data_IF_240878531208
#
_entry.id   IF_240878531208
#
_cell.length_a   1.000
_cell.length_b   1.000
_cell.length_c   1.000
_cell.angle_alpha   90.00
_cell.angle_beta   90.00
_cell.angle_gamma   90.00
#
_symmetry.space_group_name_H-M   'P 1'
#
loop_
_entity.id
_entity.type
_entity.pdbx_description
1 polymer ?
#
# COMPACT_ATOMS: atom_id res chain seq x y z
N UNK A 1 0.71 -5.71 -12.64
CA UNK A 1 -0.26 -5.55 -13.29
C UNK A 1 -1.38 -6.62 -12.39
N UNK A 2 -1.49 -7.79 -11.94
CA UNK A 2 -2.28 -8.66 -11.19
C UNK A 2 -2.36 -7.76 -9.79
N UNK A 3 -1.20 -7.54 -9.40
CA UNK A 3 -1.59 -6.61 -7.95
C UNK A 3 -2.82 -5.79 -8.33
N UNK A 4 -2.63 -4.93 -9.43
CA UNK A 4 -3.99 -3.97 -9.58
C UNK A 4 -5.26 -4.00 -10.05
N UNK A 5 -5.22 -5.45 -11.01
CA UNK A 5 -6.32 -5.84 -11.18
C UNK A 5 -7.14 -6.30 -10.01
N UNK A 6 -6.13 -6.91 -9.07
CA UNK A 6 -6.86 -7.81 -7.52
C UNK A 6 -7.46 -6.03 -7.36
N UNK A 7 -7.00 -5.19 -6.95
CA UNK A 7 -7.15 -3.78 -6.41
C UNK A 7 -8.99 -3.53 -7.64
N UNK A 8 -9.30 -3.66 -7.77
CA UNK A 8 -10.23 -3.24 -8.76
C UNK A 8 -11.80 -3.84 -8.13
N UNK A 9 -11.03 -4.90 -7.14
CA UNK A 9 -12.25 -5.99 -7.05
C UNK A 9 -12.33 -4.97 -4.95
N UNK A 10 -13.71 -5.83 -4.47
CA UNK A 10 -13.56 -5.73 -3.09
C UNK A 10 -13.09 -7.06 -2.30
N UNK A 11 -12.40 -7.61 -2.70
CA UNK A 11 -11.82 -8.89 -2.11
C UNK A 11 -10.84 -8.51 -1.79
N UNK A 12 -10.42 -9.31 0.26
CA UNK A 12 -9.34 -9.04 0.41
C UNK A 12 -8.79 -10.54 0.92
N UNK A 13 -9.06 -11.50 0.20
CA UNK A 13 -8.59 -12.75 0.56
C UNK A 13 -7.25 -12.89 0.34
N UNK A 14 -6.09 -12.24 -1.03
CA UNK A 14 -4.82 -12.55 -0.59
C UNK A 14 -4.40 -11.81 0.77
N UNK A 15 -5.26 -11.07 1.50
CA UNK A 15 -4.67 -10.76 2.77
C UNK A 15 -3.14 -10.12 2.86
N UNK A 16 -2.59 -9.18 1.46
CA UNK A 16 -1.56 -8.55 1.27
C UNK A 16 -2.14 -6.91 1.56
N UNK A 17 -0.63 -6.05 1.63
CA UNK A 17 -0.61 -4.61 1.13
C UNK A 17 0.80 -4.32 0.57
N UNK A 18 0.34 -3.77 -0.22
CA UNK A 18 1.92 -3.30 -1.03
C UNK A 18 2.37 -1.77 -0.44
N UNK A 19 4.31 -1.92 -0.40
CA UNK A 19 4.67 -0.70 -0.20
C UNK A 19 5.77 -0.92 -1.34
N UNK A 20 5.44 0.24 -1.92
CA UNK A 20 6.38 0.37 -2.88
C UNK A 20 7.42 1.55 -2.20
N UNK A 21 8.49 1.16 -2.80
CA UNK A 21 9.82 1.16 -1.97
C UNK A 21 11.23 2.09 -2.98
N UNK A 22 11.61 3.05 -2.96
CA UNK A 22 13.02 3.16 -3.75
C UNK A 22 13.29 4.67 -3.09
N UNK A 23 15.11 5.23 -3.49
CA UNK A 23 15.66 5.87 -3.07
C UNK A 23 15.33 7.72 -3.93
N UNK A 24 13.70 8.07 -4.01
CA UNK A 24 13.20 9.00 -4.44
C UNK A 24 13.48 9.10 -6.09
N UNK A 25 12.85 10.08 -7.43
CA UNK A 25 12.78 10.15 -8.25
C UNK A 25 12.70 8.85 -9.44
N UNK A 26 12.42 8.15 -9.07
CA UNK A 26 11.65 6.54 -9.29
C UNK A 26 9.92 6.70 -10.01
N UNK A 27 9.72 7.42 -9.93
CA UNK A 27 8.46 7.30 -10.83
C UNK A 27 6.89 6.90 -9.61
N UNK A 28 7.72 6.02 -8.02
CA UNK A 28 6.80 5.88 -7.16
C UNK A 28 5.34 6.73 -7.37
N UNK A 29 5.61 8.32 -7.10
CA UNK A 29 4.48 9.29 -6.87
C UNK A 29 3.54 9.17 -8.05
N UNK A 30 4.20 9.28 -9.29
CA UNK A 30 3.82 9.04 -10.39
C UNK A 30 3.00 8.10 -11.00
N UNK A 31 3.01 6.46 -10.84
CA UNK A 31 2.74 5.43 -10.53
C UNK A 31 1.26 5.28 -9.36
N UNK A 32 1.52 5.93 -8.29
CA UNK A 32 0.19 5.96 -7.40
C UNK A 32 -0.70 7.18 -7.84
N UNK A 33 -0.44 8.54 -8.40
CA UNK A 33 -1.21 9.11 -9.23
C UNK A 33 -2.56 8.69 -10.19
N UNK A 34 -1.49 8.31 -10.92
CA UNK A 34 -2.08 7.81 -12.34
C UNK A 34 -3.29 6.51 -11.90
N UNK A 35 -2.95 5.47 -10.90
CA UNK A 35 -3.64 4.71 -10.40
C UNK A 35 -4.71 5.46 -10.17
N UNK A 36 -4.80 6.49 -9.11
CA UNK A 36 -5.60 6.64 -8.03
C UNK A 36 -6.48 7.63 -9.60
N UNK A 37 -6.13 8.28 -10.23
CA UNK A 37 -6.98 8.91 -11.25
C UNK A 37 -7.62 7.86 -12.33
N UNK A 38 -7.06 6.64 -12.82
CA UNK A 38 -8.02 5.93 -13.30
C UNK A 38 -9.05 5.42 -12.74
N UNK A 39 -9.18 4.80 -11.73
CA UNK A 39 -9.36 4.01 -10.56
C UNK A 39 -11.09 5.23 -9.50
N UNK A 40 -10.81 6.71 -9.85
CA UNK A 40 -11.89 7.94 -9.53
C UNK A 40 -12.05 7.48 -7.82
N UNK A 41 -13.50 7.47 -7.93
CA UNK A 41 -13.63 7.58 -6.71
C UNK A 41 -14.17 6.16 -5.34
N UNK A 42 -13.43 5.04 -6.18
CA UNK A 42 -13.00 4.07 -5.64
C UNK A 42 -11.31 4.26 -4.99
N UNK A 43 -10.78 4.60 -5.51
CA UNK A 43 -9.27 5.69 -5.19
C UNK A 43 -9.32 6.07 -4.19
N UNK A 44 -9.10 6.56 -2.63
CA UNK A 44 -8.70 7.06 -1.72
C UNK A 44 -7.22 7.52 -1.22
N UNK A 45 -6.80 8.64 -1.28
CA UNK A 45 -5.23 8.71 -0.39
C UNK A 45 -5.47 9.06 0.95
N UNK A 46 -4.71 8.52 2.11
CA UNK A 46 -4.96 8.75 3.04
C UNK A 46 -3.39 9.59 3.51
N UNK A 47 -2.96 10.17 5.01
CA UNK A 47 -1.90 10.14 5.44
C UNK A 47 -1.53 9.00 5.78
N UNK A 48 0.15 9.22 5.57
CA UNK A 48 0.52 8.00 5.97
C UNK A 48 0.62 7.36 7.63
N UNK A 49 0.65 8.59 8.21
CA UNK A 49 0.30 8.77 9.84
C UNK A 49 -1.10 7.75 9.97
N UNK A 50 -1.78 7.22 9.19
CA UNK A 50 -3.26 6.56 9.58
C UNK A 50 -2.69 5.18 9.69
N UNK A 51 -1.45 4.56 9.31
CA UNK A 51 -1.21 3.37 9.22
C UNK A 51 0.49 3.08 10.57
N UNK A 52 0.62 4.26 10.73
CA UNK A 52 1.53 4.04 11.98
C UNK A 52 1.35 4.27 13.40
N UNK A 53 1.87 3.82 14.39
CA UNK A 53 1.79 4.06 16.03
C UNK A 53 2.03 5.01 16.12
N UNK A 54 0.79 5.60 16.45
CA UNK A 54 0.58 6.94 17.18
C UNK A 54 1.12 7.21 18.86
N UNK A 55 1.77 7.94 19.25
CA UNK A 55 1.95 7.87 20.61
C UNK A 55 0.57 8.09 21.37
N UNK A 56 0.91 7.81 23.17
CA UNK A 56 -0.17 7.73 23.51
C UNK A 56 -1.65 8.99 23.43
N UNK A 57 -2.61 8.42 22.79
CA UNK A 57 -3.31 9.83 22.71
C UNK A 57 -4.41 8.72 21.56
N UNK A 58 -5.92 8.59 22.07
CA UNK A 58 -7.14 7.95 21.40
C UNK A 58 -7.49 9.05 20.57
N UNK A 59 -6.97 8.90 19.28
CA UNK A 59 -7.11 9.88 18.21
C UNK A 59 -8.42 9.03 17.26
N UNK A 60 -9.19 10.08 17.27
CA UNK A 60 -11.19 9.21 16.53
C UNK A 60 -10.51 8.63 15.67
N UNK A 61 -11.15 7.57 15.22
CA UNK A 61 -10.63 6.94 14.07
C UNK A 61 -11.17 7.50 12.40
N UNK A 62 -11.70 8.73 12.10
CA UNK A 62 -11.58 9.67 11.25
C UNK A 62 -11.29 9.35 9.91
N UNK A 63 -10.21 9.05 9.67
CA UNK A 63 -9.02 8.76 8.54
C UNK A 63 -9.58 7.47 8.23
N UNK A 64 -10.11 6.27 8.87
CA UNK A 64 -10.85 5.13 8.99
C UNK A 64 -12.03 5.03 8.70
N UNK A 65 -12.64 5.95 8.63
CA UNK A 65 -14.26 6.27 8.46
C UNK A 65 -13.93 6.14 7.39
N UNK A 66 -13.68 7.05 6.52
CA UNK A 66 -13.33 7.71 4.88
C UNK A 66 -13.05 6.44 4.20
N UNK A 67 -12.63 4.85 4.68
CA UNK A 67 -11.84 4.11 4.03
C UNK A 67 -12.88 2.87 3.62
N UNK A 68 -14.12 3.15 4.32
CA UNK A 68 -15.59 2.88 3.58
C UNK A 68 -15.67 2.59 2.13
N UNK A 69 -15.82 1.44 1.30
CA UNK A 69 -15.68 1.51 0.12
C UNK A 69 -14.81 1.60 -1.40
N UNK A 70 -14.02 1.90 -0.48
CA UNK A 70 -13.00 2.03 -1.50
C UNK A 70 -11.94 1.15 -1.81
N UNK A 71 -11.23 0.68 -2.69
CA UNK A 71 -10.73 -0.66 -3.20
C UNK A 71 -9.30 -0.09 -3.11
N UNK A 72 -8.88 1.18 -3.39
CA UNK A 72 -7.34 0.95 -3.82
C UNK A 72 -7.32 2.35 -2.56
N UNK A 73 -5.99 2.11 -1.18
CA UNK A 73 -6.36 3.47 -0.45
C UNK A 73 -4.77 3.71 -0.62
N UNK A 74 -3.90 4.37 -0.84
CA UNK A 74 -2.47 5.23 -1.46
C UNK A 74 -2.31 5.79 0.34
N UNK A 75 -1.28 5.62 0.28
CA UNK A 75 -0.55 6.57 1.42
C UNK A 75 0.93 7.18 0.62
N UNK A 76 1.53 8.29 1.08
CA UNK A 76 2.74 8.90 0.22
C UNK A 76 3.48 9.05 1.12
N UNK A 77 4.54 8.87 0.98
CA UNK A 77 5.62 9.65 2.39
C UNK A 77 5.51 8.94 3.99
N UNK A 78 6.59 8.19 4.64
CA UNK A 78 6.45 8.20 5.90
C UNK A 78 7.67 8.93 5.93
N UNK A 79 7.51 9.84 7.11
CA UNK A 79 8.15 11.43 7.89
C UNK A 79 8.98 9.97 8.83
N UNK A 80 9.92 10.08 8.14
CA UNK A 80 11.61 9.03 8.90
C UNK A 80 10.76 7.66 10.02
N UNK A 81 11.90 7.27 10.48
CA UNK A 81 11.57 6.25 11.23
C UNK A 81 10.42 5.99 12.20
N UNK A 82 9.68 5.78 11.41
CA UNK A 82 8.47 5.23 12.23
C UNK A 82 8.09 4.17 11.86
N UNK A 83 7.43 3.37 13.38
CA UNK A 83 6.54 2.26 13.56
C UNK A 83 5.12 1.87 12.85
N UNK A 84 5.15 1.07 11.88
CA UNK A 84 3.84 0.91 11.85
C UNK A 84 2.59 0.27 12.53
N UNK A 85 1.78 0.74 12.52
CA UNK A 85 0.62 -0.48 13.08
C UNK A 85 -0.12 -1.27 12.97
N UNK A 86 0.97 -2.16 13.52
CA UNK A 86 0.93 -3.59 13.01
C UNK A 86 -0.67 -4.32 13.33
N UNK A 87 -1.36 -3.69 14.31
CA UNK A 87 -2.79 -4.34 14.26
C UNK A 87 -3.70 -3.82 13.10
N UNK A 88 -3.43 -2.57 13.33
CA UNK A 88 -4.32 -1.86 12.49
C UNK A 88 -4.46 -2.08 10.45
N UNK A 89 -3.48 -2.84 10.51
CA UNK A 89 -2.75 -3.15 9.48
C UNK A 89 -3.11 -4.65 8.78
N UNK A 90 -2.94 -5.27 10.07
CA UNK A 90 -3.66 -6.93 10.18
C UNK A 90 -5.05 -7.20 9.77
N UNK A 91 -5.99 -6.13 11.07
CA UNK A 91 -7.51 -5.97 10.75
C UNK A 91 -7.92 -5.51 9.63
N UNK A 92 -7.41 -4.74 8.83
CA UNK A 92 -7.94 -4.14 7.85
C UNK A 92 -7.51 -5.19 6.84
N UNK A 93 -6.40 -5.86 6.46
CA UNK A 93 -5.84 -6.60 5.39
C UNK A 93 -5.96 -7.94 5.21
N UNK A 94 -6.60 -8.08 6.88
CA UNK A 94 -7.15 -9.46 6.91
C UNK A 94 -8.51 -9.33 7.11
N UNK A 95 -9.15 -8.05 6.61
CA UNK A 95 -10.81 -7.98 6.03
C UNK A 95 -11.96 -8.43 7.89
N UNK A 96 -10.70 -7.94 8.35
CA UNK A 96 -11.45 -8.08 9.40
C UNK A 96 -12.78 -6.85 9.99
N UNK A 97 -13.59 -6.59 10.72
CA UNK A 97 -14.67 -5.59 11.08
C UNK A 97 -13.99 -4.35 11.83
N UNK A 98 -14.03 -3.53 10.59
CA UNK A 98 -13.60 -1.84 11.30
C UNK A 98 -14.78 -0.92 12.15
N UNK A 99 -15.02 -0.61 13.30
CA UNK A 99 -15.41 0.49 13.66
C UNK A 99 -14.84 1.47 13.73
N UNK A 100 -15.80 2.76 13.07
CA UNK A 100 -14.83 3.86 12.95
C UNK A 100 -16.23 4.87 12.61
N UNK A 101 -16.11 6.29 12.74
CA UNK A 101 -16.64 7.20 12.67
C UNK A 101 -16.24 8.67 12.09
N UNK A 102 -17.53 9.77 11.14
CA UNK A 102 -17.07 10.72 10.69
C UNK A 102 -16.76 11.78 12.16
N UNK A 103 -16.09 12.92 11.94
CA UNK A 103 -16.41 13.82 12.98
C UNK A 103 -17.38 14.33 13.39
N UNK A 104 -17.64 14.34 14.95
CA UNK A 104 -18.89 14.65 15.49
C UNK A 104 -20.43 13.51 14.71
N UNK A 105 -19.74 12.40 14.36
CA UNK A 105 -20.75 11.77 13.93
C UNK A 105 -21.13 10.42 14.69
N UNK A 106 -22.07 9.07 14.56
CA UNK A 106 -21.93 8.40 15.51
C UNK A 106 -21.12 7.26 14.85
N UNK A 107 -20.26 6.63 15.89
CA UNK A 107 -19.77 5.48 14.87
C UNK A 107 -20.66 4.24 14.17
N UNK A 108 -19.97 3.68 13.26
CA UNK A 108 -20.76 2.82 11.84
C UNK A 108 -19.67 1.48 11.70
N UNK A 109 -19.70 0.58 11.95
CA UNK A 109 -19.32 -0.45 11.17
C UNK A 109 -19.08 -1.03 9.75
N UNK A 110 -17.77 -1.24 9.87
CA UNK A 110 -17.54 -1.93 8.19
C UNK A 110 -16.73 -3.07 7.60
N UNK A 111 -16.94 -3.70 6.80
CA UNK A 111 -16.08 -4.70 6.47
C UNK A 111 -14.97 -3.80 5.15
N UNK A 112 -13.41 -3.98 5.82
CA UNK A 112 -12.41 -3.64 4.49
C UNK A 112 -12.81 -4.10 2.96
N UNK A 113 -12.98 -3.36 1.72
CA UNK A 113 -12.78 -3.87 0.86
C UNK A 113 -11.64 -3.09 0.01
N UNK A 114 -10.63 -2.96 0.71
CA UNK A 114 -9.56 -2.16 0.02
C UNK A 114 -8.32 -2.75 -0.02
N UNK A 115 -7.35 -2.59 -0.86
CA UNK A 115 -5.91 -2.74 -0.36
C UNK A 115 -4.83 -1.37 -0.54
N UNK A 116 -4.21 -1.97 0.23
CA UNK A 116 -3.22 -0.74 0.52
C UNK A 116 -2.50 -0.76 0.08
N UNK A 117 -1.97 0.24 -0.11
CA UNK A 117 -0.56 1.01 -1.30
C UNK A 117 -0.08 1.62 -0.61
N UNK A 118 1.27 1.71 -0.28
CA UNK A 118 2.24 2.47 0.53
C UNK A 118 2.73 2.92 -0.63
N UNK A 119 3.47 4.35 -0.59
CA UNK A 119 4.63 4.65 -1.21
C UNK A 119 5.86 5.61 -0.46
N UNK A 120 7.09 5.02 -0.23
CA UNK A 120 7.55 5.18 0.76
C UNK A 120 9.53 5.59 0.47
N UNK A 121 10.33 6.25 0.97
CA UNK A 121 12.19 6.21 0.89
C UNK A 121 12.72 5.39 2.02
N UNK A 122 11.53 5.38 2.64
CA UNK A 122 12.56 5.11 4.05
C UNK A 122 11.19 3.47 4.81
N UNK A 123 11.89 2.93 4.91
CA UNK A 123 11.06 1.50 5.08
C UNK A 123 10.38 1.30 6.65
N UNK A 124 8.84 1.64 6.62
CA UNK A 124 8.53 1.89 8.29
C UNK A 124 9.53 0.78 9.45
N UNK A 125 9.57 0.97 10.48
CA UNK A 125 9.80 -0.21 11.50
C UNK A 125 8.87 -1.12 11.82
N UNK A 126 8.90 -2.47 11.95
CA UNK A 126 8.32 -3.80 12.40
C UNK A 126 9.08 -4.34 13.68
N UNK A 127 7.66 -4.31 14.59
CA UNK A 127 8.73 -4.78 15.64
C UNK A 127 8.12 -6.02 15.72
N UNK A 128 7.28 -6.50 14.71
CA UNK A 128 6.62 -8.07 15.41
C UNK A 128 7.56 -8.70 14.00
N UNK A 129 8.16 -10.06 14.69
CA UNK A 129 8.86 -10.73 13.40
C UNK A 129 7.89 -12.14 13.28
N UNK A 130 6.68 -12.40 13.26
CA UNK A 130 5.76 -13.21 12.98
C UNK A 130 5.64 -13.49 11.63
N UNK A 131 5.83 -14.35 11.12
CA UNK A 131 5.01 -14.81 9.42
C UNK A 131 3.80 -14.49 9.38
N UNK A 132 3.03 -14.41 10.50
CA UNK A 132 1.41 -13.96 9.73
C UNK A 132 1.21 -12.42 9.54
N UNK A 133 2.27 -11.87 9.70
CA UNK A 133 2.27 -10.24 9.32
C UNK A 133 3.36 -10.10 8.19
N UNK A 134 4.21 -10.71 8.16
CA UNK A 134 5.47 -10.44 7.10
C UNK A 134 5.11 -11.40 5.61
N UNK A 135 4.03 -12.58 5.95
CA UNK A 135 3.12 -13.01 4.77
C UNK A 135 2.15 -11.61 4.00
N UNK A 136 2.06 -10.95 4.51
CA UNK A 136 1.09 -9.95 3.88
C UNK A 136 1.88 -9.06 3.43
N UNK A 137 3.26 -8.40 3.74
CA UNK A 137 3.88 -7.24 3.04
C UNK A 137 3.98 -7.84 1.45
N UNK A 138 4.20 -6.76 0.86
CA UNK A 138 4.51 -7.03 -0.61
C UNK A 138 5.30 -5.96 -0.96
N UNK A 139 7.10 -5.73 -0.39
CA UNK A 139 7.98 -4.70 -0.77
C UNK A 139 7.95 -4.95 -2.28
N UNK A 140 7.52 -3.87 -3.22
CA UNK A 140 7.97 -3.74 -4.72
C UNK A 140 9.14 -2.77 -4.56
N UNK A 141 10.14 -3.07 -4.92
CA UNK A 141 11.56 -2.02 -5.25
C UNK A 141 11.46 -1.03 -6.93
N UNK A 142 11.40 -0.51 -6.94
CA UNK A 142 11.68 1.15 -7.62
C UNK A 142 13.16 1.33 -7.38
N UNK A 143 13.80 0.24 -8.54
CA UNK A 143 15.47 0.67 -9.15
C UNK A 143 15.99 1.56 -9.56
N UNK A 144 14.85 1.77 -10.36
CA UNK A 144 15.14 3.16 -11.04
C UNK A 144 15.50 4.15 -10.42
N UNK A 145 16.64 4.85 -11.35
CA UNK A 145 16.35 6.29 -10.78
C UNK A 145 16.42 7.27 -12.42
N UNK A 146 15.39 8.42 -12.21
CA UNK A 146 15.45 9.23 -12.96
C UNK A 146 16.28 10.52 -12.94
N UNK A 147 17.36 10.26 -13.81
CA UNK A 147 18.42 11.43 -14.03
C UNK A 147 17.10 13.27 -14.54
N UNK A 148 18.19 14.34 -13.90
CA UNK A 148 16.98 15.42 -14.06
C UNK A 148 16.61 15.55 -15.66
N UNK A 149 17.43 15.28 -16.38
CA UNK A 149 17.93 15.42 -18.04
C UNK A 149 16.74 14.54 -18.36
N UNK A 150 16.35 13.26 -18.17
CA UNK A 150 15.37 12.39 -18.64
C UNK A 150 13.81 12.57 -17.84
N UNK A 151 13.90 13.62 -16.61
CA UNK A 151 12.55 13.78 -16.17
C UNK A 151 11.82 14.76 -16.96
N UNK A 152 10.78 13.86 -17.68
CA UNK A 152 9.15 14.39 -18.51
C UNK A 152 8.69 15.31 -17.37
N UNK A 153 8.50 16.54 -17.40
CA UNK A 153 7.89 17.25 -16.52
C UNK A 153 6.25 16.77 -16.71
N UNK A 154 5.05 16.93 -15.41
CA UNK A 154 3.89 16.68 -15.79
C UNK A 154 3.73 15.19 -16.02
N UNK A 155 5.22 14.19 -16.41
CA UNK A 155 4.57 13.04 -16.94
C UNK A 155 3.05 12.38 -16.80
N UNK A 156 2.79 12.68 -15.67
CA UNK A 156 1.63 11.84 -15.05
C UNK A 156 0.13 12.64 -15.83
N UNK A 157 0.08 13.50 -16.06
CA UNK A 157 -0.79 13.63 -17.31
C UNK A 157 -0.15 13.31 -18.23
N UNK A 158 0.71 13.46 -19.27
CA UNK A 158 0.84 12.34 -20.27
C UNK A 158 0.42 11.03 -20.07
N UNK A 159 0.27 10.51 -19.28
CA UNK A 159 0.27 8.77 -18.57
C UNK A 159 -1.41 8.57 -18.82
N UNK A 160 -2.17 10.09 -18.65
CA UNK A 160 -3.34 10.22 -18.85
C UNK A 160 -3.96 10.23 -19.49
N UNK A 161 -3.35 10.69 -20.57
CA UNK A 161 -3.86 10.44 -21.94
C UNK A 161 -4.29 9.03 -22.61
N UNK A 162 -3.59 8.15 -21.92
CA UNK A 162 -3.12 6.95 -22.16
C UNK A 162 -4.20 6.29 -21.41
N UNK A 163 -4.91 6.66 -19.95
CA UNK A 163 -6.12 6.32 -19.15
C UNK A 163 -6.28 4.73 -19.45
N UNK A 164 -7.01 4.79 -20.99
CA UNK A 164 -7.54 3.51 -21.37
C UNK A 164 -7.73 2.48 -21.79
N UNK A 165 -5.90 2.53 -22.54
CA UNK A 165 -4.97 1.89 -22.31
C UNK A 165 -4.19 1.06 -20.75
N UNK A 166 -3.64 1.70 -20.31
CA UNK A 166 -3.98 0.98 -18.93
C UNK A 166 -4.61 1.10 -18.17
N UNK A 167 -6.00 1.45 -18.01
CA UNK A 167 -6.78 0.56 -17.84
C UNK A 167 -7.17 -0.55 -17.74
N UNK A 168 -7.20 -0.72 -19.60
CA UNK A 168 -7.46 -2.14 -20.14
C UNK A 168 -6.10 -3.01 -19.53
N UNK A 169 -4.98 -2.73 -19.91
CA UNK A 169 -4.11 -3.35 -18.85
C UNK A 169 -4.13 -3.45 -17.72
N UNK A 170 -4.84 -3.01 -16.50
CA UNK A 170 -5.36 -3.55 -15.28
C UNK A 170 -6.49 -4.10 -15.99
N UNK A 171 -7.33 -4.47 -16.33
CA UNK A 171 -8.46 -5.12 -16.67
C UNK A 171 -7.72 -6.68 -17.13
N UNK A 172 -6.40 -7.04 -17.65
CA UNK A 172 -5.99 -8.13 -18.28
C UNK A 172 -4.98 -8.20 -16.71
N UNK A 173 -4.95 -7.53 -16.04
CA UNK A 173 -4.47 -8.13 -14.41
C UNK A 173 -5.27 -8.71 -13.65
N UNK A 174 -6.66 -8.27 -13.81
CA UNK A 174 -7.80 -8.79 -12.69
C UNK A 174 -8.48 -10.08 -13.48
N UNK A 175 -8.10 -10.36 -14.96
CA UNK A 175 -8.68 -11.59 -15.16
C UNK A 175 -7.63 -13.01 -14.96
N UNK A 176 -6.08 -12.36 -15.16
CA UNK A 176 -4.92 -13.46 -14.85
C UNK A 176 -4.85 -13.49 -13.45
N UNK A 177 -5.70 -12.85 -12.49
CA UNK A 177 -5.70 -12.81 -11.15
C UNK A 177 -6.49 -13.25 -10.69
N UNK A 178 -7.80 -13.30 -11.08
CA UNK A 178 -9.39 -14.19 -11.08
C UNK A 178 -9.06 -15.99 -11.03
N UNK A 179 -7.89 -16.00 -12.24
CA UNK A 179 -7.52 -17.77 -13.04
C UNK A 179 -6.49 -18.49 -12.18
N UNK A 180 -5.60 -17.34 -11.72
CA UNK A 180 -4.31 -17.87 -11.16
C UNK A 180 -3.99 -17.54 -9.26
N UNK A 181 -4.60 -16.21 -8.69
CA UNK A 181 -4.52 -15.93 -7.73
C UNK A 181 -3.11 -14.98 -7.94
N UNK A 182 -2.74 -14.05 -6.64
CA UNK A 182 -2.02 -13.42 -6.66
C UNK A 182 -0.51 -13.81 -6.73
N UNK A 183 0.52 -14.18 -7.50
CA UNK A 183 1.22 -14.65 -7.33
C UNK A 183 2.72 -13.72 -6.95
N UNK A 184 3.27 -14.18 -6.27
CA UNK A 184 4.43 -12.96 -5.40
C UNK A 184 5.41 -13.50 -6.43
N UNK A 185 6.37 -12.52 -7.36
CA UNK A 185 7.64 -12.44 -7.82
C UNK A 185 9.16 -12.72 -6.90
N UNK A 186 9.40 -13.56 -7.56
CA UNK A 186 10.97 -13.84 -6.46
C UNK A 186 11.36 -12.78 -6.23
N UNK A 187 12.01 -11.38 -7.32
CA UNK A 187 12.31 -9.95 -6.78
C UNK A 187 11.75 -9.00 -5.18
N UNK A 188 10.05 -9.81 -5.04
CA UNK A 188 9.43 -9.23 -4.25
C UNK A 188 9.73 -10.01 -2.79
N UNK A 189 9.65 -11.23 -3.36
CA UNK A 189 10.08 -12.13 -2.23
C UNK A 189 11.54 -12.16 -1.32
N UNK A 190 12.33 -11.85 -2.28
CA UNK A 190 13.88 -11.29 -1.86
C UNK A 190 13.53 -10.39 -0.78
N UNK A 191 12.92 -9.19 -1.46
CA UNK A 191 12.99 -7.40 -1.01
C UNK A 191 12.40 -7.67 0.17
N UNK A 192 11.33 -8.73 0.45
CA UNK A 192 10.26 -8.70 1.41
C UNK A 192 11.21 -9.18 2.75
N UNK A 193 12.03 -10.43 2.19
CA UNK A 193 12.67 -10.75 3.00
C UNK A 193 14.19 -10.38 3.83
N UNK A 194 14.57 -9.47 2.45
CA UNK A 194 15.61 -8.55 3.18
C UNK A 194 15.27 -7.62 4.24
N UNK A 195 13.96 -6.87 4.07
CA UNK A 195 13.24 -6.10 4.82
C UNK A 195 12.71 -6.54 5.84
N UNK A 196 12.53 -8.06 6.15
CA UNK A 196 12.54 -8.67 7.42
C UNK A 196 13.71 -8.86 8.42
N UNK A 197 14.89 -9.23 7.48
CA UNK A 197 16.61 -9.76 8.23
C UNK A 197 16.86 -7.93 8.65
N UNK A 198 16.51 -6.63 8.17
CA UNK A 198 17.11 -5.76 8.43
C UNK A 198 16.42 -4.97 10.20
N UNK A 199 15.27 -5.98 9.88
CA UNK A 199 14.46 -5.31 11.05
C UNK A 199 14.81 -6.35 12.48
N UNK A 200 15.11 -6.84 12.34
CA UNK A 200 16.32 -7.67 13.31
C UNK A 200 17.43 -7.78 14.16
N UNK A 201 16.90 -6.32 15.04
CA UNK A 201 18.61 -5.50 15.46
C UNK A 201 19.11 -6.79 16.46
N UNK A 202 18.24 -7.97 16.93
CA UNK A 202 19.29 -9.27 17.76
C UNK A 202 19.97 -9.55 17.55
N UNK A 203 19.48 -9.87 15.88
CA UNK A 203 20.98 -10.69 14.93
C UNK A 203 22.38 -10.11 14.79
N UNK A 204 22.36 -8.93 14.27
CA UNK A 204 23.21 -8.23 14.03
C UNK A 204 24.84 -8.00 15.70
N UNK A 205 23.95 -7.93 16.86
CA UNK A 205 24.81 -8.17 18.25
C UNK A 205 25.33 -9.89 18.39
N UNK A 206 24.88 -11.00 17.91
CA UNK A 206 25.00 -12.37 18.39
C UNK A 206 26.16 -12.77 17.22
N UNK A 207 26.55 -11.85 16.14
CA UNK A 207 28.11 -12.64 15.66
C UNK A 207 29.03 -11.69 16.17
#
# INVERSE_FOLDING_TARGET
QTALGYSLTGDTGEQCLFINYGIGANGKSTFINVIHEILGDYAINTPFSTFLSKGRGDNIPNDLARLRGARFVSAIEAPGERRFNEVLLKTIVGGDLITARFLRQEFFDFYPECKIWLATNHKPIVKEFSLGFWRKIRLIPFKISISEEERILHYDKILLEEKEGIFNWILEGFKKWKKEGLKTPEEIIEATAEYKSSMDVVAEFIE
#
